data_IF_716046910960
#
_entry.id   IF_716046910960
#
_cell.length_a   1.000
_cell.length_b   1.000
_cell.length_c   1.000
_cell.angle_alpha   90.00
_cell.angle_beta   90.00
_cell.angle_gamma   90.00
#
_symmetry.space_group_name_H-M   'P 1'
#
loop_
_entity.id
_entity.type
_entity.pdbx_description
1 polymer ?
#
# COMPACT_ATOMS: atom_id res chain seq x y z
N UNK A 1 31.63 -32.23 -22.78
CA UNK A 1 31.51 -31.40 -22.54
C UNK A 1 30.45 -31.27 -21.38
N UNK A 2 30.40 -30.22 -20.98
CA UNK A 2 31.23 -30.30 -19.65
C UNK A 2 29.37 -29.78 -18.93
N UNK A 3 29.45 -30.68 -17.79
CA UNK A 3 27.94 -30.54 -16.76
C UNK A 3 27.98 -29.74 -16.10
N UNK A 4 28.93 -28.71 -15.54
CA UNK A 4 29.02 -27.70 -14.62
C UNK A 4 28.69 -26.06 -15.41
N UNK A 5 28.56 -26.25 -17.04
CA UNK A 5 27.75 -24.94 -17.60
C UNK A 5 26.11 -24.92 -17.62
N UNK A 6 25.82 -25.52 -17.00
CA UNK A 6 24.30 -25.86 -17.45
C UNK A 6 23.89 -25.38 -15.74
N UNK A 7 24.50 -25.91 -14.75
CA UNK A 7 24.13 -24.98 -13.54
C UNK A 7 24.08 -23.92 -12.76
N UNK A 8 24.92 -23.13 -13.67
CA UNK A 8 25.52 -21.47 -13.86
C UNK A 8 24.58 -21.09 -14.37
N UNK A 9 23.43 -21.86 -15.46
CA UNK A 9 22.58 -20.89 -16.18
C UNK A 9 21.24 -20.52 -15.61
N UNK A 10 21.11 -21.71 -14.68
CA UNK A 10 19.82 -22.00 -13.52
C UNK A 10 19.88 -20.89 -12.47
N UNK A 11 21.09 -20.66 -11.65
CA UNK A 11 20.86 -19.73 -10.56
C UNK A 11 20.84 -18.14 -11.58
N UNK A 12 21.40 -17.81 -12.33
CA UNK A 12 21.15 -16.67 -13.22
C UNK A 12 19.76 -16.19 -13.31
N UNK A 13 18.63 -17.17 -13.25
CA UNK A 13 17.29 -16.80 -13.86
C UNK A 13 16.64 -16.29 -12.61
N UNK A 14 17.39 -17.05 -10.99
CA UNK A 14 16.68 -16.56 -9.53
C UNK A 14 16.63 -14.86 -9.29
N UNK A 15 17.42 -14.04 -9.52
CA UNK A 15 17.59 -12.79 -9.67
C UNK A 15 16.83 -12.07 -9.85
N UNK A 16 15.80 -12.44 -10.99
CA UNK A 16 15.58 -11.69 -11.37
C UNK A 16 14.17 -11.68 -10.87
N UNK A 17 13.50 -12.35 -9.92
CA UNK A 17 12.37 -12.48 -9.07
C UNK A 17 12.19 -11.23 -7.99
N UNK A 18 13.00 -10.69 -7.78
CA UNK A 18 12.77 -8.99 -7.21
C UNK A 18 11.28 -8.54 -7.78
N UNK A 19 10.46 -8.95 -7.11
CA UNK A 19 9.17 -8.44 -6.72
C UNK A 19 8.75 -7.08 -7.44
N UNK A 20 7.98 -6.89 -8.82
CA UNK A 20 7.73 -5.96 -9.22
C UNK A 20 6.92 -5.05 -8.31
N UNK A 21 7.46 -4.04 -7.62
CA UNK A 21 6.20 -3.37 -6.45
C UNK A 21 5.66 -2.09 -7.51
N UNK A 22 5.75 -1.72 -8.79
CA UNK A 22 5.01 -1.28 -10.03
C UNK A 22 4.20 -1.92 -9.75
N UNK A 23 3.13 -2.48 -9.88
CA UNK A 23 2.06 -3.49 -9.68
C UNK A 23 0.67 -2.59 -9.15
N UNK A 24 -0.32 -3.38 -9.71
CA UNK A 24 -1.89 -2.30 -8.64
C UNK A 24 -2.03 -2.57 -7.32
N UNK A 25 -1.48 -3.97 -7.46
CA UNK A 25 -1.49 -4.84 -6.52
C UNK A 25 -0.73 -4.62 -5.05
N UNK A 26 0.85 -4.23 -5.56
CA UNK A 26 1.92 -4.15 -4.47
C UNK A 26 1.50 -2.33 -4.27
N UNK A 27 1.28 -1.57 -4.96
CA UNK A 27 1.02 -0.40 -4.76
C UNK A 27 0.07 -0.04 -3.84
N UNK A 28 -1.18 -1.00 -3.95
CA UNK A 28 -2.02 -0.74 -2.73
C UNK A 28 -1.78 -1.33 -1.55
N UNK A 29 -0.96 -2.53 -1.41
CA UNK A 29 -0.40 -3.01 -0.44
C UNK A 29 0.83 -1.95 0.27
N UNK A 30 1.18 -1.48 -0.25
CA UNK A 30 2.13 -0.30 0.17
C UNK A 30 1.47 0.60 0.84
N UNK A 31 0.31 1.02 0.02
CA UNK A 31 -0.34 2.37 0.71
C UNK A 31 -0.92 2.17 2.04
N UNK A 32 -1.75 0.44 2.13
CA UNK A 32 -2.44 0.35 3.30
C UNK A 32 -1.16 -0.33 4.51
N UNK A 33 0.32 0.20 4.03
CA UNK A 33 1.43 -0.04 4.82
C UNK A 33 2.06 0.77 5.70
N UNK A 34 1.97 1.67 4.82
CA UNK A 34 2.16 3.49 4.90
C UNK A 34 1.40 4.09 5.27
N UNK A 35 -0.32 3.91 4.85
CA UNK A 35 -1.32 4.84 5.49
C UNK A 35 -2.18 4.54 6.87
N UNK A 36 -2.18 3.12 6.20
CA UNK A 36 -3.16 2.55 7.69
C UNK A 36 -2.65 2.23 8.83
N UNK A 37 -1.06 1.03 9.05
CA UNK A 37 -0.22 0.39 9.34
C UNK A 37 1.23 1.50 10.19
N UNK A 38 1.29 2.02 9.61
CA UNK A 38 2.52 3.02 10.17
C UNK A 38 1.74 4.53 10.19
N UNK A 39 0.76 4.58 9.89
CA UNK A 39 0.24 6.22 10.46
C UNK A 39 0.94 7.17 9.01
N UNK A 40 1.85 6.75 8.37
CA UNK A 40 2.71 7.42 7.46
C UNK A 40 2.21 8.33 6.39
N UNK A 41 1.33 9.18 6.54
CA UNK A 41 0.61 10.17 5.30
C UNK A 41 1.77 10.66 4.35
N UNK A 42 3.16 10.63 4.86
CA UNK A 42 4.20 11.11 3.56
C UNK A 42 4.23 10.43 2.61
N UNK A 43 4.87 9.41 3.68
CA UNK A 43 5.25 8.06 2.77
C UNK A 43 3.72 7.12 1.26
N UNK A 44 2.61 7.39 2.16
CA UNK A 44 1.34 7.27 1.65
C UNK A 44 1.42 8.12 0.18
N UNK A 45 1.59 9.65 1.15
CA UNK A 45 1.68 10.55 -0.48
C UNK A 45 2.51 10.18 -1.48
N UNK A 46 4.03 9.85 -1.58
CA UNK A 46 4.51 9.60 -2.55
C UNK A 46 3.89 7.62 -3.39
N UNK A 47 3.03 7.71 -3.10
CA UNK A 47 2.16 6.30 -3.33
C UNK A 47 1.35 6.89 -4.43
N UNK A 48 0.62 8.55 -4.26
CA UNK A 48 -0.34 8.75 -4.46
C UNK A 48 -0.57 9.86 -6.00
N UNK A 49 -1.58 9.44 -6.26
CA UNK A 49 -2.04 10.92 -7.36
C UNK A 49 -3.44 11.13 -7.19
N UNK A 50 -3.36 12.22 -7.96
CA UNK A 50 -4.96 12.61 -8.25
C UNK A 50 -5.87 12.96 -6.63
N UNK A 51 -7.05 12.40 -6.75
CA UNK A 51 -7.82 12.53 -5.45
C UNK A 51 -7.20 12.03 -3.84
N UNK A 52 -6.76 10.98 -4.24
CA UNK A 52 -5.82 10.11 -3.10
C UNK A 52 -4.66 11.47 -2.70
N UNK A 53 -4.02 11.77 -3.50
CA UNK A 53 -2.68 12.69 -3.11
C UNK A 53 -3.26 14.32 -2.48
N UNK A 54 -4.17 14.63 -2.74
CA UNK A 54 -5.15 15.91 -2.40
C UNK A 54 -5.50 15.36 -1.22
N UNK A 55 -6.65 14.14 -0.89
CA UNK A 55 -6.60 13.95 0.48
C UNK A 55 -5.90 13.97 1.56
N UNK A 56 -4.89 13.25 1.18
CA UNK A 56 -3.44 12.89 2.17
C UNK A 56 -2.63 14.18 2.56
N UNK A 57 -2.58 15.47 1.70
CA UNK A 57 -2.03 16.98 1.54
C UNK A 57 -2.94 17.41 2.75
N UNK A 58 -4.21 17.70 2.00
CA UNK A 58 -5.16 17.94 3.32
C UNK A 58 -5.31 17.53 4.83
N UNK A 59 -5.04 16.36 4.69
CA UNK A 59 -5.06 15.57 6.14
C UNK A 59 -3.73 16.32 6.66
N UNK A 60 -2.45 15.97 6.05
CA UNK A 60 -1.24 16.36 6.77
C UNK A 60 -1.37 17.36 7.04
N UNK A 61 -1.76 18.68 6.08
CA UNK A 61 -2.08 20.24 6.54
C UNK A 61 -2.81 19.95 8.05
N UNK A 62 -3.77 19.19 8.19
CA UNK A 62 -5.40 19.29 9.24
C UNK A 62 -3.90 18.68 10.29
N UNK A 63 -3.27 17.79 10.67
CA UNK A 63 -2.85 17.05 11.24
C UNK A 63 -1.35 17.89 11.99
N UNK A 64 -0.63 18.48 11.84
CA UNK A 64 0.51 19.43 11.43
C UNK A 64 0.81 19.93 12.52
N UNK A 65 -0.49 20.21 13.33
CA UNK A 65 -0.50 21.40 14.72
C UNK A 65 -0.09 20.28 15.94
N UNK A 66 -0.38 19.10 15.86
CA UNK A 66 -0.30 18.28 16.29
C UNK A 66 1.05 17.05 16.61
N UNK A 67 1.50 17.25 15.32
CA UNK A 67 1.91 15.76 14.42
C UNK A 67 3.11 16.41 13.11
N UNK A 68 4.58 16.13 13.19
CA UNK A 68 5.58 16.25 12.17
C UNK A 68 5.30 15.24 11.17
N UNK A 69 5.44 15.70 9.67
CA UNK A 69 5.71 14.58 8.78
C UNK A 69 6.58 13.44 9.15
N UNK A 70 6.42 12.24 8.82
CA UNK A 70 7.42 11.46 8.66
C UNK A 70 7.31 11.06 10.62
N UNK A 71 6.86 11.53 11.32
CA UNK A 71 6.61 11.18 12.76
C UNK A 71 6.18 9.77 12.99
N UNK A 72 7.12 9.07 14.00
CA UNK A 72 6.71 7.50 14.03
C UNK A 72 5.66 7.60 15.39
N UNK A 73 4.91 6.90 16.12
CA UNK A 73 3.97 6.96 16.66
C UNK A 73 4.76 5.46 17.89
N UNK A 74 4.73 6.34 19.13
CA UNK A 74 5.09 5.21 20.26
C UNK A 74 4.04 4.08 20.40
N UNK A 75 3.02 4.57 20.22
CA UNK A 75 2.06 3.42 20.14
C UNK A 75 0.78 3.42 18.93
N UNK A 76 1.59 2.56 17.86
CA UNK A 76 0.06 2.37 16.59
C UNK A 76 -0.43 1.09 17.15
N UNK A 77 -1.84 1.20 16.58
CA UNK A 77 -2.69 0.12 17.05
C UNK A 77 -1.67 -1.37 15.83
N UNK A 78 -2.06 -2.36 16.74
CA UNK A 78 -1.56 -3.39 15.91
C UNK A 78 -2.69 -3.60 14.67
N UNK A 79 -2.60 -3.37 13.24
CA UNK A 79 -3.66 -3.38 12.63
C UNK A 79 -3.22 -5.30 11.05
N UNK A 80 -4.22 -5.49 11.31
CA UNK A 80 -3.68 -6.68 10.23
C UNK A 80 -4.78 -6.29 8.95
N UNK A 81 -4.78 -6.41 7.28
CA UNK A 81 -5.59 -6.55 6.59
C UNK A 81 -6.15 -7.68 5.98
N UNK A 82 -6.95 -8.45 4.83
CA UNK A 82 -7.27 -9.63 4.14
C UNK A 82 -7.97 -8.84 2.72
N UNK A 83 -6.96 -9.18 1.48
CA UNK A 83 -8.14 -8.81 0.61
C UNK A 83 -9.26 -9.29 0.74
N UNK A 84 -10.41 -8.35 0.05
CA UNK A 84 -12.09 -8.97 -0.07
C UNK A 84 -12.27 -9.65 -1.81
N UNK A 85 -11.72 -7.91 -2.24
CA UNK A 85 -12.03 -8.86 -3.56
C UNK A 85 -11.00 -7.63 -4.77
N UNK A 86 -11.43 -8.20 -6.24
CA UNK A 86 -10.23 -6.79 -6.97
C UNK A 86 -11.60 -6.70 -7.90
N UNK A 87 -11.91 -5.34 -8.51
CA UNK A 87 -12.65 -5.32 -9.99
C UNK A 87 -11.43 -4.35 -11.03
N UNK A 88 -11.86 -4.76 -11.98
CA UNK A 88 -10.81 -4.01 -13.38
C UNK A 88 -11.56 -3.85 -13.98
N UNK A 89 -11.08 -2.59 -14.33
CA UNK A 89 -11.84 -1.60 -15.25
C UNK A 89 -10.51 -1.50 -16.27
N UNK A 90 -10.81 -0.64 -17.31
CA UNK A 90 -9.98 -0.21 -18.47
C UNK A 90 -8.57 0.54 -18.14
N UNK A 91 -9.34 1.32 -17.36
CA UNK A 91 -8.25 2.54 -16.93
C UNK A 91 -7.57 2.17 -15.57
N UNK A 92 -8.32 1.72 -14.70
CA UNK A 92 -8.23 1.28 -12.80
C UNK A 92 -8.71 -0.03 -12.63
N UNK A 93 -7.26 -0.08 -11.43
CA UNK A 93 -7.94 -1.55 -10.18
C UNK A 93 -8.41 -1.13 -9.65
N UNK A 94 -9.82 -1.43 -8.60
CA UNK A 94 -9.77 -1.52 -7.48
C UNK A 94 -9.55 -2.45 -6.65
N UNK A 95 -9.52 -2.27 -5.48
CA UNK A 95 -8.92 -3.33 -4.31
C UNK A 95 -9.51 -2.88 -3.32
N UNK A 96 -10.68 -3.86 -2.52
CA UNK A 96 -11.36 -4.14 -1.35
C UNK A 96 -10.72 -5.07 -0.35
N UNK A 97 -10.55 -4.30 0.73
CA UNK A 97 -9.30 -4.75 1.91
C UNK A 97 -11.09 -4.78 3.28
N UNK A 98 -10.38 -5.64 4.59
CA UNK A 98 -10.88 -5.72 5.38
C UNK A 98 -9.81 -4.99 6.16
N UNK A 99 -9.62 -4.37 7.04
CA UNK A 99 -8.60 -4.04 8.10
C UNK A 99 -9.43 -4.30 9.80
N UNK A 100 -8.47 -5.08 10.51
CA UNK A 100 -8.64 -5.54 11.39
C UNK A 100 -7.41 -4.88 12.83
N UNK A 101 -8.44 -3.82 13.08
CA UNK A 101 -7.71 -3.50 14.27
C UNK A 101 -7.81 -3.51 15.58
N UNK A 102 -6.81 -4.05 16.60
CA UNK A 102 -6.29 -4.48 17.50
C UNK A 102 -5.96 -3.12 18.44
N UNK A 103 -6.94 -2.68 19.07
CA UNK A 103 -6.89 -1.62 20.33
C UNK A 103 -6.64 -1.87 21.96
N UNK A 104 -6.70 -2.97 22.16
CA UNK A 104 -6.00 -3.94 22.80
C UNK A 104 -6.47 -5.53 22.70
N UNK A 105 -6.00 -6.41 24.15
CA UNK A 105 -6.40 -7.55 23.92
C UNK A 105 -7.76 -7.92 23.74
N UNK A 106 -8.54 -7.72 24.43
CA UNK A 106 -10.33 -7.58 24.58
C UNK A 106 -10.79 -7.03 23.25
N UNK A 107 -9.95 -5.95 22.47
CA UNK A 107 -11.00 -4.95 22.03
C UNK A 107 -10.23 -4.56 20.32
N UNK A 108 -11.09 -5.49 19.09
CA UNK A 108 -11.19 -5.19 18.10
C UNK A 108 -12.23 -4.53 17.34
N UNK A 109 -11.75 -3.55 15.97
CA UNK A 109 -12.41 -3.07 15.63
C UNK A 109 -12.07 -3.68 13.82
N UNK A 110 -12.89 -3.29 12.88
CA UNK A 110 -13.13 -4.19 11.29
C UNK A 110 -13.33 -2.50 10.62
N UNK A 111 -12.77 -2.49 9.97
CA UNK A 111 -13.55 -1.34 8.75
C UNK A 111 -12.76 -1.96 7.72
N UNK A 112 -13.83 -1.90 5.90
CA UNK A 112 -13.72 -1.91 5.30
C UNK A 112 -12.67 -0.53 4.19
N UNK A 113 -11.92 -1.25 3.56
CA UNK A 113 -11.99 0.20 2.63
C UNK A 113 -11.44 -0.42 1.20
N UNK A 114 -11.51 0.81 0.46
CA UNK A 114 -11.52 0.59 -0.97
C UNK A 114 -10.49 1.48 -1.75
N UNK A 115 -9.53 1.11 -2.35
CA UNK A 115 -7.83 1.08 -2.84
C UNK A 115 -8.18 1.17 -4.26
N UNK A 116 -8.29 2.67 -5.09
CA UNK A 116 -8.59 2.57 -6.38
C UNK A 116 -7.36 2.80 -7.24
N UNK A 117 -6.45 2.03 -7.95
CA UNK A 117 -5.02 2.33 -8.79
C UNK A 117 -5.54 2.82 -10.25
N UNK A 118 -4.46 3.65 -10.66
CA UNK A 118 -4.48 3.89 -11.73
C UNK A 118 -2.68 3.99 -12.90
N UNK A 119 -2.51 3.46 -14.06
CA UNK A 119 -1.01 3.68 -14.27
C UNK A 119 -1.10 5.45 -14.84
N UNK A 120 0.00 5.49 -14.20
CA UNK A 120 0.61 6.96 -14.26
C UNK A 120 1.89 7.41 -14.83
N UNK A 121 1.84 7.86 -16.11
CA UNK A 121 3.00 7.83 -17.14
C UNK A 121 3.68 6.38 -16.42
N UNK A 122 3.45 5.23 -17.04
CA UNK A 122 3.72 4.19 -16.60
C UNK A 122 4.11 3.68 -15.22
N UNK A 123 4.23 4.25 -14.16
CA UNK A 123 3.66 3.75 -12.52
C UNK A 123 2.37 3.55 -11.96
N UNK A 124 1.98 2.49 -11.82
CA UNK A 124 0.91 2.36 -10.81
C UNK A 124 0.90 3.34 -9.76
N UNK A 125 -0.06 3.99 -9.03
CA UNK A 125 -0.51 4.85 -8.12
C UNK A 125 -1.65 4.77 -7.60
N UNK A 126 -2.35 5.05 -5.96
CA UNK A 126 -3.58 5.36 -5.84
C UNK A 126 -4.06 6.71 -6.46
N UNK A 127 -5.03 6.45 -6.37
CA UNK A 127 -5.99 7.93 -7.48
C UNK A 127 -7.11 7.86 -6.73
N UNK A 128 -7.73 7.15 -5.61
CA UNK A 128 -8.59 7.10 -4.58
C UNK A 128 -8.41 6.14 -3.75
N UNK A 129 -9.08 6.65 -2.92
CA UNK A 129 -8.92 5.56 -1.31
C UNK A 129 -10.74 5.98 -0.45
N UNK A 130 -11.42 4.98 -0.04
CA UNK A 130 -12.39 5.24 0.45
C UNK A 130 -12.86 4.32 1.88
N UNK A 131 -13.46 4.32 2.57
CA UNK A 131 -13.68 3.36 3.78
C UNK A 131 -15.39 3.21 3.77
N UNK A 132 -15.84 2.22 3.99
CA UNK A 132 -17.50 1.69 3.77
C UNK A 132 -18.06 0.85 5.25
#
# INVERSE_FOLDING_TARGET
MNMKSRYLLLLTLLVFACSNRNSPRAVSEDFIYNYYQRADQAAALLLSHGLAAQKLEDEIVRVSEVREPGQQFDEVPNMTYQPLGTEEDEAHVLFNYQLTIKISDTTTHTRKVVIQTEQINGRWKVVNFDEY
#
